data_IF_688476937741
#
_entry.id   IF_688476937741
#
_cell.length_a   1.000
_cell.length_b   1.000
_cell.length_c   1.000
_cell.angle_alpha   90.00
_cell.angle_beta   90.00
_cell.angle_gamma   90.00
#
_symmetry.space_group_name_H-M   'P 1'
#
loop_
_entity.id
_entity.type
_entity.pdbx_description
1 polymer ?
#
# COMPACT_ATOMS: atom_id res chain seq x y z
N UNK A 1 -7.76 -6.37 3.27
CA UNK A 1 -7.21 -7.24 2.59
C UNK A 1 -5.87 -7.21 1.38
N UNK A 2 -6.69 -6.43 0.18
CA UNK A 2 -5.04 -5.67 -0.65
C UNK A 2 -4.28 -4.73 0.12
N UNK A 3 -5.56 -3.87 0.53
CA UNK A 3 -3.91 -2.47 0.92
C UNK A 3 -3.12 -3.14 2.07
N UNK A 4 -3.68 -3.79 2.98
CA UNK A 4 -2.56 -4.43 4.23
C UNK A 4 -1.64 -5.49 3.41
N UNK A 5 -2.01 -6.07 2.31
CA UNK A 5 -1.03 -7.14 2.04
C UNK A 5 0.03 -6.33 1.48
N UNK A 6 -0.38 -5.09 0.96
CA UNK A 6 0.59 -4.28 -0.35
C UNK A 6 1.40 -3.71 0.86
N UNK A 7 1.05 -3.43 2.03
CA UNK A 7 2.20 -2.59 3.15
C UNK A 7 3.14 -3.99 3.42
N UNK A 8 2.92 -4.75 3.19
CA UNK A 8 4.21 -5.79 2.85
C UNK A 8 5.61 -5.69 2.76
N UNK A 9 5.45 -5.14 0.76
CA UNK A 9 6.24 -4.64 -0.06
C UNK A 9 6.99 -3.53 -0.62
N UNK A 10 7.25 -3.20 -1.28
CA UNK A 10 7.80 -1.86 -1.63
C UNK A 10 6.37 -1.72 -2.91
N UNK A 11 6.56 -2.85 -3.63
CA UNK A 11 5.48 -2.39 -5.14
C UNK A 11 4.23 -2.50 -4.16
N UNK A 12 3.84 -3.40 -3.06
CA UNK A 12 2.52 -3.34 -3.01
C UNK A 12 1.16 -2.47 -2.70
N UNK A 13 2.28 -1.16 -2.61
CA UNK A 13 0.67 -0.05 -2.17
C UNK A 13 1.41 1.17 -2.79
N UNK A 14 1.60 2.43 -3.45
CA UNK A 14 2.47 3.17 -4.15
C UNK A 14 2.86 3.83 -2.82
N UNK A 15 2.21 4.82 -1.72
CA UNK A 15 3.19 4.88 -0.48
C UNK A 15 4.47 4.60 -0.28
N UNK A 16 4.44 2.67 -0.54
CA UNK A 16 5.85 1.85 -0.38
C UNK A 16 6.89 2.56 -0.97
N UNK A 17 6.72 2.76 -2.37
CA UNK A 17 7.36 3.03 -3.26
C UNK A 17 7.89 4.47 -3.61
N UNK A 18 7.13 5.35 -2.90
CA UNK A 18 7.48 6.92 -2.34
C UNK A 18 8.88 6.66 -1.44
N UNK A 19 7.72 5.93 -0.19
CA UNK A 19 9.17 5.77 0.62
C UNK A 19 10.53 4.93 0.52
N UNK A 20 10.00 3.77 0.15
CA UNK A 20 11.52 3.36 -0.58
C UNK A 20 12.81 4.19 -1.49
N UNK A 21 11.98 4.96 -2.73
CA UNK A 21 12.32 6.05 -3.31
C UNK A 21 13.01 6.81 -2.40
N UNK A 22 12.74 7.49 -1.53
CA UNK A 22 13.18 8.64 -0.67
C UNK A 22 13.87 8.35 0.35
N UNK A 23 14.27 7.19 0.84
CA UNK A 23 14.75 6.72 2.03
C UNK A 23 15.97 5.21 1.22
N UNK A 24 15.88 5.18 0.14
CA UNK A 24 17.01 4.49 -0.30
C UNK A 24 16.56 2.79 0.19
N UNK A 25 15.41 2.54 0.35
CA UNK A 25 15.12 1.00 0.63
C UNK A 25 14.62 0.12 -0.30
N UNK A 26 15.08 -1.05 -0.57
CA UNK A 26 15.21 -2.12 -1.29
C UNK A 26 13.91 -2.72 -1.08
N UNK A 27 13.45 -3.91 -1.64
CA UNK A 27 12.43 -4.75 -2.01
C UNK A 27 12.53 -5.34 -0.08
N UNK A 28 13.69 -6.16 -0.37
CA UNK A 28 13.71 -6.82 0.99
C UNK A 28 13.72 -6.10 2.14
N UNK A 29 14.26 -4.82 2.45
CA UNK A 29 13.79 -4.24 3.33
C UNK A 29 12.45 -4.13 3.80
N UNK A 30 11.66 -3.52 2.84
CA UNK A 30 10.14 -3.61 3.34
C UNK A 30 9.63 -5.22 4.01
N UNK A 31 10.25 -5.88 3.21
CA UNK A 31 9.51 -7.73 3.53
C UNK A 31 10.02 -7.99 4.95
N UNK A 32 10.79 -7.59 5.26
CA UNK A 32 12.03 -7.76 6.98
C UNK A 32 11.01 -7.20 7.64
N UNK A 33 11.25 -5.34 7.37
CA UNK A 33 10.64 -4.56 8.31
C UNK A 33 8.77 -4.72 8.25
N UNK A 34 8.47 -4.40 7.63
CA UNK A 34 6.50 -4.20 7.45
C UNK A 34 6.10 -6.02 7.21
N UNK A 35 6.97 -6.76 6.73
CA UNK A 35 5.89 -8.28 6.37
C UNK A 35 5.59 -8.80 7.73
N UNK A 36 6.36 -8.92 9.27
CA UNK A 36 5.50 -9.61 10.21
C UNK A 36 4.68 -9.03 10.90
N UNK A 37 4.95 -7.37 10.74
CA UNK A 37 3.65 -6.60 11.50
C UNK A 37 2.10 -7.13 10.41
N UNK A 38 2.45 -6.57 9.09
CA UNK A 38 1.86 -6.99 8.29
C UNK A 38 0.76 -8.55 7.56
N UNK A 39 1.74 -9.66 8.33
CA UNK A 39 1.17 -11.37 8.45
C UNK A 39 0.30 -11.11 9.88
N UNK A 40 0.24 -10.69 11.38
CA UNK A 40 -0.58 -10.25 12.26
C UNK A 40 -1.54 -9.63 11.78
N UNK A 41 -1.49 -8.32 11.24
CA UNK A 41 -2.81 -7.39 10.59
C UNK A 41 -3.61 -8.18 10.16
N UNK A 42 -3.14 -8.63 9.13
CA UNK A 42 -3.68 -9.85 8.31
C UNK A 42 -4.85 -10.86 9.10
N UNK A 43 -3.62 -11.70 9.92
CA UNK A 43 -4.71 -12.54 10.98
C UNK A 43 -6.20 -11.78 11.61
N UNK A 44 -5.26 -10.61 12.02
CA UNK A 44 -6.25 -10.10 13.19
C UNK A 44 -7.74 -9.49 12.35
N UNK A 45 -7.39 -9.06 10.76
CA UNK A 45 -8.27 -8.53 10.30
C UNK A 45 -9.59 -9.95 9.70
N UNK A 46 -8.95 -10.66 9.78
CA UNK A 46 -9.62 -12.50 8.86
C UNK A 46 -10.19 -12.43 10.50
N UNK A 47 -9.55 -12.69 11.28
CA UNK A 47 -11.02 -12.60 12.55
C UNK A 47 -11.86 -11.59 12.55
N UNK A 48 -11.38 -10.44 13.01
CA UNK A 48 -12.65 -9.65 12.13
C UNK A 48 -13.76 -9.48 11.77
N UNK A 49 -13.03 -10.30 10.53
CA UNK A 49 -14.49 -10.42 8.90
C UNK A 49 -15.34 -11.26 9.42
N UNK A 50 -14.41 -12.73 9.57
CA UNK A 50 -14.92 -13.44 10.25
C UNK A 50 -16.25 -13.56 11.69
N UNK A 51 -15.39 -12.24 12.50
CA UNK A 51 -16.71 -12.26 13.49
C UNK A 51 -17.72 -11.15 13.35
N UNK A 52 -17.48 -10.21 12.14
CA UNK A 52 -18.50 -9.54 11.78
C UNK A 52 -19.67 -9.65 11.00
N UNK A 53 -19.15 -10.92 10.36
CA UNK A 53 -19.64 -11.26 8.88
C UNK A 53 -20.36 -13.02 9.09
N UNK A 54 -19.98 -13.52 10.52
CA UNK A 54 -20.42 -14.64 10.90
C UNK A 54 -21.65 -15.59 10.13
N UNK A 55 -22.72 -14.30 10.85
CA UNK A 55 -23.95 -14.66 10.25
C UNK A 55 -24.20 -14.71 8.57
N UNK A 56 -23.60 -14.08 7.56
CA UNK A 56 -23.76 -13.91 6.33
C UNK A 56 -22.73 -14.67 5.77
N UNK A 57 -22.13 -15.90 6.33
CA UNK A 57 -20.82 -16.58 6.08
C UNK A 57 -21.22 -17.98 5.74
N UNK A 58 -22.97 -18.00 6.68
CA UNK A 58 -23.36 -19.46 6.67
C UNK A 58 -24.25 -19.32 5.46
N UNK A 59 -24.11 -20.38 4.55
CA UNK A 59 -24.68 -20.50 3.45
C UNK A 59 -26.25 -21.50 3.99
N UNK A 60 -27.10 -21.21 4.04
CA UNK A 60 -28.29 -22.27 4.15
C UNK A 60 -28.50 -22.32 2.62
N UNK A 61 -28.32 -23.77 2.40
CA UNK A 61 -28.78 -24.25 1.07
C UNK A 61 -27.84 -24.90 0.65
N UNK A 62 -28.29 -25.58 -0.40
CA UNK A 62 -27.67 -26.13 -1.93
C UNK A 62 -26.77 -25.11 -2.14
N UNK A 63 -25.51 -25.05 -2.59
CA UNK A 63 -24.88 -24.00 -3.12
C UNK A 63 -25.43 -23.68 -4.57
N UNK A 64 -25.49 -23.02 -5.65
CA UNK A 64 -26.49 -22.89 -6.93
C UNK A 64 -25.40 -23.76 -7.76
N UNK A 65 -26.18 -24.62 -8.36
CA UNK A 65 -25.06 -25.46 -9.01
C UNK A 65 -24.63 -24.86 -10.12
N UNK A 66 -24.82 -23.92 -10.81
CA UNK A 66 -24.12 -23.28 -12.04
C UNK A 66 -22.87 -22.45 -10.97
N UNK A 67 -22.97 -22.64 -9.69
CA UNK A 67 -21.35 -22.25 -9.38
C UNK A 67 -20.45 -23.52 -9.37
N UNK A 68 -21.11 -24.70 -8.87
CA UNK A 68 -20.51 -25.71 -8.91
C UNK A 68 -20.08 -26.03 -10.42
N UNK A 69 -20.56 -25.78 -11.67
CA UNK A 69 -20.28 -26.00 -13.04
C UNK A 69 -19.64 -24.70 -13.38
N UNK A 70 -18.96 -23.90 -12.70
CA UNK A 70 -18.15 -23.24 -13.31
C UNK A 70 -16.53 -24.10 -13.35
N UNK A 71 -16.41 -24.35 -14.47
CA UNK A 71 -15.08 -24.86 -15.01
C UNK A 71 -14.24 -23.52 -15.56
N UNK A 72 -12.82 -23.30 -14.40
CA UNK A 72 -12.06 -22.39 -14.45
C UNK A 72 -11.23 -22.56 -15.62
N UNK A 73 -11.35 -23.82 -16.71
CA UNK A 73 -10.70 -23.87 -18.00
C UNK A 73 -11.41 -22.76 -18.82
N UNK A 74 -12.95 -22.88 -18.70
CA UNK A 74 -13.64 -22.33 -20.20
C UNK A 74 -13.21 -20.69 -19.78
N UNK A 75 -12.60 -20.18 -18.50
CA UNK A 75 -12.47 -18.87 -18.22
C UNK A 75 -10.58 -18.24 -18.89
N UNK A 76 -9.91 -19.76 -18.87
CA UNK A 76 -8.98 -19.36 -19.27
C UNK A 76 -8.87 -19.26 -21.04
N UNK A 77 -8.97 -17.90 -21.79
CA UNK A 77 -8.77 -17.86 -22.73
C UNK A 77 -7.69 -18.34 -23.52
N UNK A 78 -6.07 -18.11 -22.79
CA UNK A 78 -4.65 -18.17 -23.41
C UNK A 78 -4.14 -19.11 -22.39
N UNK A 79 -4.13 -20.41 -22.45
CA UNK A 79 -3.31 -21.10 -21.40
C UNK A 79 -1.59 -21.38 -21.60
N UNK A 80 -1.22 -20.50 -22.85
CA UNK A 80 -0.05 -20.16 -23.06
C UNK A 80 0.73 -18.65 -22.42
N UNK A 81 -0.33 -17.96 -22.72
CA UNK A 81 -0.15 -16.67 -21.94
C UNK A 81 -0.45 -16.87 -20.76
N UNK A 82 -0.83 -17.07 -20.36
CA UNK A 82 -1.04 -17.67 -19.10
C UNK A 82 0.27 -18.19 -18.27
N UNK A 83 0.85 -19.02 -18.63
CA UNK A 83 2.09 -20.05 -18.55
C UNK A 83 3.53 -18.85 -18.50
N UNK A 84 3.41 -18.58 -19.85
CA UNK A 84 4.86 -17.08 -19.85
C UNK A 84 4.39 -16.08 -18.84
N UNK A 85 3.13 -15.41 -19.20
CA UNK A 85 3.37 -14.48 -17.72
C UNK A 85 3.53 -14.93 -16.18
N UNK A 86 2.85 -15.97 -15.62
CA UNK A 86 3.21 -16.54 -14.40
C UNK A 86 5.18 -16.51 -14.29
N UNK A 87 5.72 -17.15 -15.43
CA UNK A 87 7.28 -17.53 -15.28
C UNK A 87 8.07 -16.10 -15.33
N UNK A 88 7.18 -15.40 -15.97
CA UNK A 88 8.19 -13.82 -16.16
C UNK A 88 7.61 -13.13 -14.94
N UNK A 89 6.21 -13.26 -14.13
CA UNK A 89 6.04 -12.34 -13.11
C UNK A 89 7.08 -13.08 -12.08
N UNK A 90 7.06 -14.13 -11.89
CA UNK A 90 7.35 -15.19 -10.56
C UNK A 90 9.36 -14.38 -11.19
N UNK A 91 10.06 -14.36 -12.05
CA UNK A 91 10.80 -14.17 -12.56
C UNK A 91 11.11 -12.75 -12.01
N UNK A 92 10.52 -11.65 -12.10
CA UNK A 92 10.36 -10.36 -12.31
C UNK A 92 10.29 -10.52 -10.31
N UNK A 93 9.68 -11.34 -10.02
CA UNK A 93 9.84 -11.10 -7.95
C UNK A 93 11.46 -11.48 -7.55
N UNK A 94 11.37 -12.50 -8.23
CA UNK A 94 13.00 -13.02 -7.98
C UNK A 94 13.44 -11.77 -8.16
N UNK A 95 13.77 -11.14 -9.48
CA UNK A 95 14.39 -9.93 -9.88
C UNK A 95 14.73 -8.74 -8.66
N UNK A 96 13.38 -8.63 -8.40
CA UNK A 96 13.11 -8.02 -7.15
C UNK A 96 13.70 -8.16 -5.57
N UNK A 97 13.79 -9.32 -5.31
CA UNK A 97 14.34 -9.61 -4.06
C UNK A 97 16.16 -9.45 -4.84
N UNK A 98 16.51 -10.01 -5.70
CA UNK A 98 18.30 -9.91 -6.15
C UNK A 98 18.42 -8.31 -6.30
N UNK A 99 17.54 -7.46 -6.68
CA UNK A 99 17.37 -5.91 -7.31
C UNK A 99 18.66 -5.09 -6.30
N UNK A 100 18.67 -5.28 -4.88
CA UNK A 100 19.32 -4.30 -3.78
C UNK A 100 21.16 -5.35 -3.60
N UNK A 101 20.84 -6.11 -3.10
CA UNK A 101 22.15 -6.50 -3.34
C UNK A 101 22.99 -6.62 -4.86
N UNK A 102 22.50 -6.19 -5.83
CA UNK A 102 22.76 -6.40 -7.13
C UNK A 102 22.76 -4.50 -7.74
N UNK A 103 22.57 -3.37 -6.93
CA UNK A 103 22.27 -2.29 -7.02
C UNK A 103 21.11 -1.88 -8.26
N UNK A 104 20.37 -2.62 -8.60
CA UNK A 104 19.70 -2.33 -9.51
C UNK A 104 18.12 -1.54 -9.10
N UNK A 105 17.74 -0.83 -9.26
CA UNK A 105 16.52 -0.10 -8.83
C UNK A 105 15.34 -1.13 -9.32
N UNK A 106 14.32 -0.91 -8.09
CA UNK A 106 12.97 -1.58 -8.42
C UNK A 106 12.53 -1.37 -9.97
N UNK A 107 12.26 -0.54 -10.63
CA UNK A 107 12.17 0.29 -11.58
C UNK A 107 12.94 -0.25 -12.89
N UNK A 108 13.94 -0.53 -12.87
CA UNK A 108 14.73 -1.00 -13.97
C UNK A 108 14.01 -2.99 -13.88
N UNK A 109 14.16 -3.17 -12.75
CA UNK A 109 13.84 -4.87 -12.57
C UNK A 109 12.26 -4.73 -13.11
N UNK A 110 11.12 -3.87 -13.12
CA UNK A 110 9.87 -3.81 -13.62
C UNK A 110 10.09 -4.04 -15.24
N UNK A 111 10.51 -2.94 -15.61
CA UNK A 111 10.58 -2.82 -17.17
C UNK A 111 11.16 -3.54 -18.04
N UNK A 112 12.42 -4.09 -17.13
CA UNK A 112 12.90 -5.70 -17.79
C UNK A 112 11.93 -6.85 -17.91
N UNK A 113 11.28 -7.14 -16.98
CA UNK A 113 10.40 -8.25 -16.95
C UNK A 113 9.13 -7.90 -17.78
N UNK A 114 8.66 -6.73 -17.90
CA UNK A 114 7.54 -6.25 -18.77
C UNK A 114 8.67 -5.93 -20.35
N UNK A 115 8.81 -5.81 -20.49
CA UNK A 115 9.96 -5.85 -21.85
C UNK A 115 10.29 -7.12 -22.12
N UNK A 116 10.84 -8.32 -21.65
CA UNK A 116 10.68 -9.94 -21.53
C UNK A 116 9.06 -10.25 -22.01
N UNK A 117 8.21 -9.95 -21.19
CA UNK A 117 6.73 -11.02 -20.99
C UNK A 117 6.91 -10.50 -22.40
N UNK A 118 6.76 -8.98 -22.89
CA UNK A 118 5.96 -8.54 -24.59
C UNK A 118 6.96 -8.93 -25.61
N UNK A 119 8.20 -9.33 -25.97
CA UNK A 119 9.46 -9.75 -26.86
C UNK A 119 8.98 -11.63 -26.64
N UNK A 120 8.55 -12.06 -25.76
CA UNK A 120 7.92 -13.60 -25.56
C UNK A 120 6.68 -14.14 -26.28
N UNK A 121 5.90 -12.83 -25.60
CA UNK A 121 4.25 -13.21 -26.35
C UNK A 121 3.91 -12.35 -27.54
N UNK A 122 4.64 -11.38 -28.29
CA UNK A 122 4.43 -10.99 -29.19
C UNK A 122 3.40 -10.09 -29.14
N UNK A 123 2.86 -9.84 -27.85
CA UNK A 123 1.82 -8.58 -27.87
C UNK A 123 1.64 -7.62 -28.23
N UNK A 124 1.32 -6.97 -28.93
CA UNK A 124 1.02 -5.36 -29.75
C UNK A 124 1.85 -4.22 -28.50
N UNK A 125 2.83 -3.67 -28.70
CA UNK A 125 3.14 -2.82 -27.60
C UNK A 125 2.46 -1.42 -27.75
N UNK A 126 1.33 -1.41 -28.91
CA UNK A 126 0.54 0.15 -28.47
C UNK A 126 -1.15 -0.78 -27.96
N UNK A 127 -1.06 -1.92 -27.84
CA UNK A 127 -2.45 -1.90 -26.83
C UNK A 127 -1.81 -2.04 -25.47
N UNK A 128 -0.59 -2.21 -25.18
CA UNK A 128 0.22 -2.18 -23.48
C UNK A 128 0.02 -1.04 -23.00
N UNK A 129 0.45 0.14 -24.22
CA UNK A 129 0.76 1.02 -23.81
C UNK A 129 -0.78 2.18 -23.67
N UNK A 130 -1.59 1.67 -24.17
CA UNK A 130 -2.86 1.94 -24.19
C UNK A 130 -3.72 1.57 -22.90
N UNK A 131 -3.12 0.69 -22.07
CA UNK A 131 -3.85 0.04 -21.25
C UNK A 131 -3.05 0.50 -19.39
N UNK A 132 -1.87 1.21 -20.23
CA UNK A 132 -0.77 2.09 -18.74
C UNK A 132 -2.10 3.30 -18.41
N UNK A 133 -2.29 3.57 -17.40
CA UNK A 133 -2.61 4.69 -16.48
C UNK A 133 -1.94 5.51 -16.63
N UNK A 134 -2.01 6.40 -18.00
CA UNK A 134 -1.09 8.05 -18.29
C UNK A 134 -1.81 9.03 -16.99
N UNK A 135 -2.75 8.91 -16.34
CA UNK A 135 -3.47 10.02 -15.99
C UNK A 135 -2.92 9.59 -14.14
N UNK A 136 -2.65 8.28 -13.58
CA UNK A 136 -2.13 8.42 -12.35
C UNK A 136 -0.47 8.25 -12.47
N UNK A 137 0.15 8.66 -14.12
CA UNK A 137 1.43 8.68 -13.97
C UNK A 137 1.63 10.46 -13.84
N UNK A 138 0.65 11.05 -14.74
CA UNK A 138 1.16 12.49 -14.47
C UNK A 138 0.79 12.91 -13.22
N UNK A 139 -0.18 13.03 -12.70
CA UNK A 139 -0.92 12.96 -11.34
C UNK A 139 0.16 12.85 -10.41
N UNK A 140 1.02 11.74 -10.21
CA UNK A 140 2.25 12.06 -9.42
C UNK A 140 3.22 13.07 -9.80
N UNK A 141 3.28 13.01 -11.24
CA UNK A 141 4.36 13.98 -11.43
C UNK A 141 4.73 15.57 -11.50
N UNK A 142 2.91 16.21 -11.24
CA UNK A 142 2.14 17.15 -10.58
C UNK A 142 2.22 16.95 -9.17
N UNK A 143 2.28 15.98 -8.61
CA UNK A 143 2.40 15.78 -6.52
C UNK A 143 3.66 16.22 -6.63
N UNK A 144 4.53 15.53 -6.90
CA UNK A 144 5.39 15.82 -6.52
C UNK A 144 6.32 17.22 -6.63
N UNK A 145 6.29 17.69 -8.27
CA UNK A 145 6.21 19.09 -8.06
C UNK A 145 5.69 19.71 -7.28
N UNK A 146 4.33 20.00 -6.61
CA UNK A 146 3.59 20.43 -5.68
C UNK A 146 4.22 20.54 -4.33
N UNK A 147 4.64 19.29 -4.05
CA UNK A 147 5.11 19.03 -2.48
C UNK A 147 6.70 19.42 -2.66
N UNK A 148 7.24 19.83 -3.87
CA UNK A 148 8.77 20.46 -3.72
C UNK A 148 8.12 21.71 -3.50
N UNK A 149 7.48 22.13 -3.94
CA UNK A 149 6.87 23.83 -4.19
C UNK A 149 6.59 23.75 -2.62
N UNK A 150 5.92 22.79 -1.75
CA UNK A 150 5.55 23.01 -0.36
C UNK A 150 7.33 23.19 0.66
N UNK A 151 7.83 22.10 -0.04
CA UNK A 151 8.86 22.53 0.49
C UNK A 151 10.08 23.85 1.02
N UNK A 152 9.89 24.47 -0.36
CA UNK A 152 10.18 25.70 -1.06
C UNK A 152 9.48 26.49 -0.62
N UNK A 153 8.35 26.45 0.10
CA UNK A 153 7.40 27.45 0.57
C UNK A 153 7.77 27.48 2.44
N UNK A 154 8.19 26.73 3.32
CA UNK A 154 8.26 26.16 4.16
C UNK A 154 7.29 25.55 5.28
N UNK A 155 6.39 25.03 4.22
CA UNK A 155 5.41 24.13 5.16
C UNK A 155 5.65 22.83 5.36
N UNK A 156 6.60 21.98 4.68
CA UNK A 156 6.97 20.99 5.49
C UNK A 156 7.60 21.40 6.86
N UNK A 157 8.29 22.16 6.83
CA UNK A 157 9.24 22.37 7.58
C UNK A 157 8.36 23.04 9.51
N UNK A 158 7.47 23.83 8.97
CA UNK A 158 6.61 23.63 9.98
C UNK A 158 6.04 22.71 10.57
N UNK A 159 5.66 21.48 9.47
CA UNK A 159 4.89 20.36 10.03
C UNK A 159 5.47 19.53 10.91
N UNK A 160 6.76 19.66 10.41
CA UNK A 160 8.30 18.85 11.33
C UNK A 160 8.34 19.73 12.43
N UNK A 161 8.40 21.05 12.86
CA UNK A 161 8.95 21.83 14.02
C UNK A 161 7.62 21.27 14.80
N UNK A 162 6.10 21.53 14.41
CA UNK A 162 5.45 21.54 15.18
C UNK A 162 5.25 19.66 15.52
N UNK A 163 5.41 18.87 15.12
CA UNK A 163 5.43 17.54 15.57
C UNK A 163 6.24 17.34 16.72
N UNK A 164 7.59 17.52 15.98
CA UNK A 164 8.79 18.01 16.79
C UNK A 164 8.79 18.39 18.34
N UNK A 165 8.33 19.37 18.58
CA UNK A 165 7.74 20.23 19.15
C UNK A 165 6.50 19.47 20.56
N UNK A 166 5.41 19.08 19.44
CA UNK A 166 4.56 18.45 20.74
C UNK A 166 5.16 17.07 21.21
N UNK A 167 6.38 16.42 20.45
CA UNK A 167 6.82 15.03 21.24
C UNK A 167 7.81 15.28 21.91
N UNK A 168 7.99 16.64 22.44
CA UNK A 168 9.57 17.24 22.81
C UNK A 168 10.89 16.80 22.30
N UNK A 169 10.76 15.99 21.38
CA UNK A 169 12.29 15.78 20.61
C UNK A 169 12.20 13.85 21.18
N UNK A 170 10.97 13.10 21.75
CA UNK A 170 11.10 11.89 22.30
C UNK A 170 11.22 10.67 20.95
N UNK A 171 11.59 9.90 20.53
CA UNK A 171 11.47 9.16 19.34
C UNK A 171 10.47 8.39 19.46
N UNK A 172 9.87 7.72 20.88
CA UNK A 172 8.68 6.71 20.69
C UNK A 172 7.16 7.33 20.47
N UNK A 173 6.93 9.02 21.16
CA UNK A 173 6.00 10.14 20.43
C UNK A 173 6.41 9.86 19.33
N UNK A 174 7.51 10.75 18.77
CA UNK A 174 7.48 11.39 17.00
C UNK A 174 7.02 9.57 16.49
N UNK A 175 7.37 8.76 16.65
CA UNK A 175 7.02 7.17 15.96
C UNK A 175 5.41 6.81 15.92
N UNK A 176 4.88 6.87 16.87
CA UNK A 176 3.70 6.77 17.63
C UNK A 176 2.92 7.63 16.84
N UNK A 177 3.65 9.18 17.23
CA UNK A 177 2.45 10.07 16.71
C UNK A 177 2.32 10.28 15.03
N UNK A 178 3.39 10.25 14.49
CA UNK A 178 3.33 9.69 12.81
C UNK A 178 2.48 8.60 12.58
N UNK A 179 2.60 7.55 13.36
CA UNK A 179 1.65 6.32 12.91
C UNK A 179 0.30 6.42 12.66
N UNK A 180 0.04 7.45 13.72
CA UNK A 180 -1.58 7.84 14.53
C UNK A 180 -1.96 8.39 12.87
N UNK A 181 -1.40 10.09 13.26
CA UNK A 181 -1.71 10.85 12.82
C UNK A 181 -1.46 10.48 11.14
N UNK A 182 -0.55 9.29 10.29
CA UNK A 182 -0.79 9.24 9.15
C UNK A 182 -2.10 8.10 9.20
N UNK A 183 -2.44 7.40 9.99
CA UNK A 183 -3.69 6.30 9.59
C UNK A 183 -4.80 7.32 9.66
N UNK A 184 -5.35 8.23 10.32
CA UNK A 184 -6.24 9.33 10.16
C UNK A 184 -6.29 9.92 8.98
N UNK A 185 -5.14 10.41 8.64
CA UNK A 185 -4.84 12.09 7.66
C UNK A 185 -5.39 10.61 6.34
N UNK A 186 -4.46 9.93 6.12
CA UNK A 186 -4.07 9.09 4.99
C UNK A 186 -6.02 8.33 4.75
N UNK A 187 -6.66 8.36 5.65
CA UNK A 187 -7.82 8.10 5.80
C UNK A 187 -8.84 9.05 4.98
N UNK A 188 -8.47 9.90 4.89
CA UNK A 188 -9.09 11.21 5.09
C UNK A 188 -9.12 11.58 3.24
N UNK A 189 -7.35 11.95 3.22
CA UNK A 189 -6.98 12.11 1.83
C UNK A 189 -5.96 11.10 1.57
N UNK A 190 -6.42 10.66 0.22
CA UNK A 190 -5.71 9.64 -0.63
C UNK A 190 -4.30 9.44 0.11
N UNK A 191 -4.26 7.97 0.28
CA UNK A 191 -2.53 7.59 0.72
C UNK A 191 -1.43 7.92 -0.20
N UNK A 192 -1.91 8.67 -1.33
CA UNK A 192 -0.52 8.40 -1.93
C UNK A 192 0.11 10.34 -2.11
N UNK A 193 -0.68 11.04 -2.23
CA UNK A 193 -0.65 12.63 -1.73
C UNK A 193 -0.33 12.74 -0.26
N UNK A 194 -1.02 12.57 0.35
CA UNK A 194 -0.34 12.12 1.60
C UNK A 194 1.23 11.64 2.24
N UNK A 195 1.42 10.37 1.83
CA UNK A 195 2.73 10.02 1.51
C UNK A 195 3.65 11.00 1.17
N UNK A 196 3.62 11.09 -0.15
CA UNK A 196 4.10 12.81 -0.62
C UNK A 196 4.54 13.48 0.11
N UNK A 197 3.60 14.40 0.76
CA UNK A 197 3.95 15.24 1.71
C UNK A 197 4.46 14.80 3.12
N UNK A 198 4.29 13.74 3.66
CA UNK A 198 5.27 13.75 4.79
C UNK A 198 6.26 12.70 4.53
N UNK A 199 6.83 12.19 3.39
CA UNK A 199 8.19 11.99 3.34
C UNK A 199 9.33 13.18 3.50
N UNK A 200 9.03 14.41 3.33
CA UNK A 200 10.15 15.50 3.65
C UNK A 200 9.85 16.06 5.57
N UNK A 201 8.77 15.56 5.37
CA UNK A 201 8.28 15.60 7.14
C UNK A 201 9.31 14.77 8.00
N UNK A 202 9.17 13.72 7.48
CA UNK A 202 10.09 12.44 7.92
C UNK A 202 11.93 12.60 8.06
N UNK A 203 12.20 13.27 6.70
CA UNK A 203 13.58 13.49 6.32
C UNK A 203 14.03 14.90 7.41
N UNK A 204 13.16 16.10 7.70
CA UNK A 204 13.24 16.93 8.70
C UNK A 204 13.02 16.17 10.26
N UNK A 205 12.71 15.47 10.48
CA UNK A 205 12.61 15.17 11.91
C UNK A 205 14.05 14.20 12.17
N UNK A 206 14.00 13.47 11.41
CA UNK A 206 16.03 13.00 11.14
C UNK A 206 17.02 14.30 11.06
N UNK A 207 16.69 15.04 10.80
CA UNK A 207 17.77 16.08 11.07
C UNK A 207 17.89 16.47 12.34
N UNK A 208 16.95 16.88 12.59
CA UNK A 208 16.40 16.89 14.03
C UNK A 208 16.34 16.42 15.24
N UNK A 209 17.52 15.13 14.88
CA UNK A 209 17.93 13.90 15.40
C UNK A 209 17.55 12.84 15.93
N UNK A 210 16.31 12.71 15.26
CA UNK A 210 15.53 11.37 15.37
C UNK A 210 15.81 11.01 14.37
N UNK A 211 16.31 8.85 14.81
CA UNK A 211 16.20 7.97 14.20
C UNK A 211 14.98 7.89 13.10
N UNK A 212 15.56 7.93 11.90
CA UNK A 212 14.16 8.08 10.54
C UNK A 212 14.08 6.86 10.39
N UNK A 213 14.97 5.84 10.80
CA UNK A 213 14.35 3.99 10.30
C UNK A 213 13.05 4.06 11.14
N UNK A 214 12.75 3.92 12.02
CA UNK A 214 11.60 4.25 12.82
C UNK A 214 10.36 4.85 12.56
N UNK A 215 10.37 6.17 12.18
CA UNK A 215 9.68 7.31 11.53
C UNK A 215 9.39 6.63 9.89
N UNK A 216 10.02 6.30 9.13
CA UNK A 216 9.89 5.43 8.06
C UNK A 216 8.61 4.34 7.96
N UNK A 217 9.05 3.31 8.73
CA UNK A 217 8.17 2.62 9.25
C UNK A 217 6.46 2.77 9.75
N UNK A 218 6.59 3.64 10.65
CA UNK A 218 5.32 4.78 10.67
C UNK A 218 4.68 4.87 10.00
N UNK A 219 5.50 5.85 8.67
CA UNK A 219 5.19 6.02 7.86
C UNK A 219 3.98 5.33 6.77
N UNK A 220 4.80 4.05 6.82
CA UNK A 220 4.31 3.11 5.86
C UNK A 220 3.55 2.74 6.42
N UNK A 221 3.17 2.12 7.57
CA UNK A 221 2.41 1.33 8.35
C UNK A 221 1.25 2.64 8.47
N UNK A 222 1.19 3.52 8.82
CA UNK A 222 0.22 4.65 8.97
C UNK A 222 -0.71 5.05 7.51
N UNK A 223 0.07 5.07 6.46
CA UNK A 223 -0.54 5.51 5.49
C UNK A 223 -0.85 4.53 4.85
N UNK A 224 -0.57 3.26 4.79
CA UNK A 224 -1.25 2.37 3.79
C UNK A 224 -2.46 1.76 4.33
N UNK A 225 -2.00 1.47 5.96
CA UNK A 225 -3.51 0.98 6.23
C UNK A 225 -4.26 1.99 6.46
N UNK A 226 -4.25 3.55 6.74
CA UNK A 226 -4.94 4.68 7.08
C UNK A 226 -5.97 4.27 6.11
N UNK A 227 -5.30 4.19 4.65
CA UNK A 227 -6.50 4.11 3.44
C UNK A 227 -7.15 3.84 3.65
N UNK A 228 -7.42 2.48 4.21
CA UNK A 228 -8.66 1.55 4.47
C UNK A 228 -9.91 2.05 5.16
N UNK A 229 -9.78 3.90 5.79
CA UNK A 229 -10.80 4.28 6.66
C UNK A 229 -11.94 4.54 5.86
N UNK A 230 -11.78 5.12 4.87
CA UNK A 230 -13.33 5.90 3.85
C UNK A 230 -12.52 4.94 2.43
N UNK A 231 -13.85 5.04 1.32
CA UNK A 231 -13.62 4.71 0.08
C UNK A 231 -13.19 5.24 -0.60
N UNK A 232 -12.30 6.74 -0.02
CA UNK A 232 -11.73 7.63 -1.14
C UNK A 232 -10.81 7.62 -0.63
N UNK A 233 -9.75 7.24 0.39
CA UNK A 233 -8.61 7.05 0.86
C UNK A 233 -7.39 6.35 0.26
N UNK A 234 -7.77 5.28 -0.67
CA UNK A 234 -6.96 4.67 -1.75
C UNK A 234 -7.61 3.98 -2.67
N UNK A 235 -7.11 4.10 -3.66
CA UNK A 235 -7.29 3.80 -5.13
C UNK A 235 -8.03 2.67 -5.35
N UNK A 236 -7.89 1.60 -4.59
CA UNK A 236 -8.19 0.15 -4.66
C UNK A 236 -9.59 0.14 -3.57
N UNK A 237 -9.91 0.95 -2.77
CA UNK A 237 -11.06 1.29 -2.32
C UNK A 237 -12.22 1.44 -3.56
N UNK A 238 -11.78 2.61 -4.02
CA UNK A 238 -12.18 3.45 -5.05
C UNK A 238 -12.67 1.79 -6.47
N UNK A 239 -11.75 1.27 -6.61
CA UNK A 239 -11.72 -0.10 -7.68
C UNK A 239 -13.19 -0.74 -7.62
N UNK A 240 -12.88 -1.19 -6.12
CA UNK A 240 -13.85 -2.49 -5.55
C UNK A 240 -15.43 -1.72 -5.67
N UNK A 241 -15.49 -0.85 -5.23
CA UNK A 241 -16.86 0.44 -4.98
C UNK A 241 -17.27 0.71 -6.23
N UNK A 242 -16.29 0.76 -7.55
CA UNK A 242 -17.08 1.16 -8.87
C UNK A 242 -17.50 -0.29 -9.13
N UNK A 243 -16.67 -1.17 -9.21
CA UNK A 243 -17.12 -2.63 -9.48
C UNK A 243 -18.28 -3.33 -8.77
N UNK A 244 -18.67 -3.05 -7.61
CA UNK A 244 -19.53 -3.23 -6.76
C UNK A 244 -20.97 -2.20 -7.49
N UNK A 245 -20.63 -1.51 -7.38
CA UNK A 245 -21.49 -0.76 -7.94
C UNK A 245 -22.08 -0.46 -9.57
N UNK A 246 -21.34 -1.37 -10.55
CA UNK A 246 -21.65 -1.87 -12.17
C UNK A 246 -22.91 -3.04 -11.52
N UNK A 247 -22.23 -3.96 -10.52
CA UNK A 247 -22.96 -5.14 -10.40
C UNK A 247 -24.14 -5.46 -9.54
N UNK A 248 -24.65 -3.91 -9.33
CA UNK A 248 -25.82 -3.78 -8.42
C UNK A 248 -25.85 -3.69 -7.79
N UNK A 249 -24.26 -3.77 -6.69
CA UNK A 249 -24.72 -3.75 -5.47
C UNK A 249 -23.34 -2.48 -4.78
N UNK A 250 -23.94 -1.43 -4.71
CA UNK A 250 -23.14 -0.40 -4.36
C UNK A 250 -23.28 -0.07 -2.89
N UNK A 251 -21.58 -0.63 -2.56
CA UNK A 251 -21.62 0.22 -1.27
C UNK A 251 -22.09 1.38 -0.88
N UNK A 252 -22.61 1.84 0.57
CA UNK A 252 -23.25 2.72 1.13
C UNK A 252 -21.47 3.73 1.73
N UNK A 253 -21.23 4.63 1.63
CA UNK A 253 -20.15 5.55 2.29
C UNK A 253 -20.01 4.91 3.35
N UNK A 254 -21.04 5.44 4.12
CA UNK A 254 -21.14 5.32 5.80
C UNK A 254 -20.56 3.73 6.23
N UNK A 255 -21.13 2.59 5.61
CA UNK A 255 -20.88 1.05 5.90
C UNK A 255 -19.75 1.14 5.66
N UNK A 256 -19.09 1.13 4.70
CA UNK A 256 -17.84 1.21 4.47
C UNK A 256 -16.68 2.14 5.77
N UNK A 257 -17.35 3.32 5.87
CA UNK A 257 -16.38 3.88 6.88
C UNK A 257 -16.02 3.28 8.11
N UNK A 258 -17.50 2.78 8.93
CA UNK A 258 -18.15 2.39 10.19
C UNK A 258 -17.00 0.83 10.01
N UNK A 259 -16.57 0.23 9.26
CA UNK A 259 -15.84 -1.61 9.14
C UNK A 259 -14.93 -0.76 8.71
N UNK A 260 -14.28 0.14 7.87
CA UNK A 260 -12.94 0.97 7.55
C UNK A 260 -12.41 1.23 8.97
N UNK A 261 -13.23 1.83 9.84
CA UNK A 261 -12.41 2.25 10.90
C UNK A 261 -12.25 1.13 11.75
N UNK A 262 -12.74 -0.10 11.95
CA UNK A 262 -12.85 -0.88 12.93
C UNK A 262 -11.48 -1.72 12.66
N UNK A 263 -11.09 -1.53 11.03
CA UNK A 263 -9.91 -2.25 10.85
C UNK A 263 -8.51 -1.70 10.50
N UNK A 264 -9.22 -0.04 10.87
CA UNK A 264 -7.43 0.63 11.07
C UNK A 264 -7.17 0.72 12.02
N UNK A 265 -8.32 1.03 13.31
CA UNK A 265 -7.81 0.95 14.73
C UNK A 265 -6.82 -0.12 14.97
N UNK A 266 -7.68 -1.25 14.72
CA UNK A 266 -7.17 -2.57 15.14
C UNK A 266 -5.42 -2.79 14.64
N UNK A 267 -5.72 -2.32 13.39
CA UNK A 267 -4.25 -2.68 12.32
C UNK A 267 -3.28 -1.40 12.94
N UNK A 268 -3.98 -0.10 13.24
CA UNK A 268 -2.55 0.91 14.31
C UNK A 268 -2.34 0.26 15.29
N UNK A 269 -3.25 -0.28 15.93
CA UNK A 269 -2.77 -0.61 17.36
C UNK A 269 -1.91 -2.11 17.57
N UNK A 270 -2.15 -3.12 16.24
CA UNK A 270 -0.68 -3.53 16.28
C UNK A 270 0.17 -3.05 15.90
N UNK A 271 0.33 -2.19 14.79
CA UNK A 271 1.26 -1.48 14.28
C UNK A 271 2.21 -0.62 15.21
N UNK A 272 1.35 -0.02 16.11
CA UNK A 272 1.77 0.52 17.35
C UNK A 272 2.70 -0.40 18.59
N UNK A 273 2.05 -1.75 18.73
CA UNK A 273 2.64 -2.17 19.66
C UNK A 273 4.37 -3.24 19.26
N UNK A 274 4.46 -3.47 17.32
CA UNK A 274 5.39 -4.58 16.61
C UNK A 274 6.13 -2.96 17.12
N UNK A 275 5.49 -1.42 15.98
CA UNK A 275 7.34 -0.62 15.87
C UNK A 275 7.81 -0.23 17.38
N UNK A 276 6.95 -0.73 18.87
CA UNK A 276 7.03 -0.34 20.15
C UNK A 276 8.36 -1.85 20.30
N UNK A 277 7.85 -2.80 19.84
CA UNK A 277 9.12 -4.26 19.96
C UNK A 277 10.05 -3.72 19.39
N UNK A 278 9.81 -3.60 18.17
CA UNK A 278 11.00 -3.49 16.89
C UNK A 278 11.74 -2.77 17.28
N UNK A 279 11.60 -1.64 17.88
CA UNK A 279 12.10 -0.27 17.10
C UNK A 279 12.32 0.79 18.64
N UNK A 280 11.50 0.72 19.84
CA UNK A 280 11.63 1.68 20.54
C UNK A 280 11.94 1.05 21.85
N UNK A 281 12.06 -0.67 22.00
CA UNK A 281 12.22 -0.92 23.29
C UNK A 281 13.71 -1.62 23.42
#
# INVERSE_FOLDING_TARGET
>A
AANIGGTATLIGDPPNLLIGSAAGFDFMTFVENLGPAVVVILAVFMVTVVLLYRRELVIEGDVPEAVLALDEREVIADPRLLRVGLIVTAGTLVGLVLAGPLGYGAATVALTGAVVLILVTRTDVESIVREIDWVTLLFFAGLFMLVEGLVHAGVVAAIGDLLFDLTGGDQGFATIGLLWVSGIASGIVDNIPYTATMIPVVGQLGQDGLAQEPLWWALALGACLGGNLTLIGAGANVVVGTLAAKAGHAIPFMTFVRIGAIVVVESLLVSTAYLWIRYLA
#
